data_IF_514779999648
#
_entry.id   IF_514779999648
#
_cell.length_a   1.000
_cell.length_b   1.000
_cell.length_c   1.000
_cell.angle_alpha   90.00
_cell.angle_beta   90.00
_cell.angle_gamma   90.00
#
_symmetry.space_group_name_H-M   'P 1'
#
loop_
_entity.id
_entity.type
_entity.pdbx_description
1 polymer ?
#
# COMPACT_ATOMS: atom_id res chain seq x y z
N UNK A 1 48.01 19.86 14.86
CA UNK A 1 47.00 19.29 15.56
C UNK A 1 45.80 19.66 14.73
N UNK A 2 44.51 18.89 14.69
CA UNK A 2 43.90 19.09 13.69
C UNK A 2 42.89 20.30 14.25
N UNK A 3 42.84 21.17 13.52
CA UNK A 3 41.73 22.12 14.05
C UNK A 3 40.34 22.01 14.04
N UNK A 4 39.60 22.19 15.53
CA UNK A 4 38.59 21.80 15.52
C UNK A 4 37.32 22.46 14.94
N UNK A 5 37.34 23.43 14.08
CA UNK A 5 36.83 24.02 12.77
C UNK A 5 36.71 22.69 11.94
N UNK A 6 37.71 21.97 11.48
CA UNK A 6 37.84 21.52 10.25
C UNK A 6 37.09 20.16 10.44
N UNK A 7 37.37 19.77 11.90
CA UNK A 7 36.45 18.15 12.09
C UNK A 7 35.02 18.50 12.40
N UNK A 8 34.54 19.63 12.55
CA UNK A 8 32.84 20.22 12.74
C UNK A 8 32.86 20.47 11.15
N UNK A 9 33.23 20.47 10.03
CA UNK A 9 33.25 21.42 8.79
C UNK A 9 33.33 19.63 8.00
N UNK A 10 34.26 19.06 8.32
CA UNK A 10 34.19 17.58 7.39
C UNK A 10 33.05 16.73 8.10
N UNK A 11 32.47 17.06 9.28
CA UNK A 11 31.25 16.11 9.96
C UNK A 11 30.06 16.42 8.80
N UNK A 12 29.94 17.89 9.05
CA UNK A 12 28.33 18.60 8.32
C UNK A 12 28.78 17.81 7.07
N UNK A 13 29.49 18.07 6.46
CA UNK A 13 30.29 17.43 4.92
C UNK A 13 29.17 16.47 4.71
N UNK A 14 29.98 15.44 5.42
CA UNK A 14 29.72 13.72 5.30
C UNK A 14 28.24 13.73 6.01
N UNK A 15 27.52 13.97 6.93
CA UNK A 15 26.31 14.32 6.84
C UNK A 15 25.40 14.77 5.68
N UNK A 16 25.70 15.60 5.35
CA UNK A 16 25.28 16.34 4.08
C UNK A 16 25.25 15.10 2.96
N UNK A 17 25.81 14.48 2.84
CA UNK A 17 26.28 13.09 1.56
C UNK A 17 25.86 12.49 1.90
N UNK A 18 25.94 12.06 3.17
CA UNK A 18 24.42 10.82 3.67
C UNK A 18 23.29 10.98 3.85
N UNK A 19 22.70 12.59 3.92
CA UNK A 19 21.44 12.42 3.57
C UNK A 19 20.96 12.94 2.01
N UNK A 20 21.98 13.16 1.04
CA UNK A 20 21.93 13.11 -0.27
C UNK A 20 21.75 12.07 -0.79
N UNK A 21 22.22 11.16 -0.18
CA UNK A 21 21.93 9.39 -0.87
C UNK A 21 20.76 9.02 -0.36
N UNK A 22 20.64 9.20 1.00
CA UNK A 22 19.49 8.73 0.82
C UNK A 22 18.16 9.09 0.08
N UNK A 23 18.24 10.86 0.35
CA UNK A 23 17.35 11.31 -0.60
C UNK A 23 17.27 10.32 -2.39
N UNK A 24 18.64 10.19 -2.83
CA UNK A 24 18.54 9.84 -4.44
C UNK A 24 18.30 8.16 -4.20
N UNK A 25 18.49 7.54 -3.02
CA UNK A 25 17.54 6.52 -2.66
C UNK A 25 15.99 6.17 -2.54
N UNK A 26 15.77 7.10 -1.85
CA UNK A 26 14.21 7.01 -1.68
C UNK A 26 13.41 7.50 -3.18
N UNK A 27 14.09 8.47 -3.74
CA UNK A 27 13.63 9.04 -5.13
C UNK A 27 13.66 8.23 -6.45
N UNK A 28 14.73 6.76 -6.35
CA UNK A 28 14.35 5.83 -7.49
C UNK A 28 13.45 4.62 -6.67
N UNK A 29 13.49 4.33 -5.09
CA UNK A 29 12.54 3.65 -4.62
C UNK A 29 11.05 3.70 -5.34
N UNK A 30 10.76 5.45 -4.60
CA UNK A 30 9.26 5.75 -5.34
C UNK A 30 9.30 5.15 -7.04
N UNK A 31 10.55 5.95 -7.58
CA UNK A 31 10.24 5.28 -8.80
C UNK A 31 9.79 4.47 -10.03
N UNK A 32 10.87 3.56 -9.44
CA UNK A 32 10.45 2.12 -9.33
C UNK A 32 9.16 1.42 -8.96
N UNK A 33 9.07 1.94 -7.42
CA UNK A 33 7.82 1.43 -7.25
C UNK A 33 6.57 2.07 -8.16
N UNK A 34 6.60 3.38 -7.62
CA UNK A 34 4.83 3.86 -8.59
C UNK A 34 5.35 3.10 -10.43
N UNK A 35 6.12 2.68 -10.69
CA UNK A 35 6.15 2.29 -11.75
C UNK A 35 5.74 0.57 -11.59
N UNK A 36 6.33 -0.45 -11.02
CA UNK A 36 5.90 -1.19 -10.56
C UNK A 36 4.30 -1.77 -9.94
N UNK A 37 3.66 -0.40 -9.56
CA UNK A 37 2.35 -0.43 -8.79
C UNK A 37 1.11 0.19 -9.65
N UNK A 38 1.72 0.66 -11.08
CA UNK A 38 0.88 1.14 -12.86
C UNK A 38 -0.39 0.94 -12.93
N UNK A 39 -0.26 -0.36 -12.98
CA UNK A 39 -1.14 -1.33 -13.35
C UNK A 39 -2.32 -1.20 -12.54
N UNK A 40 -1.98 -1.44 -11.20
CA UNK A 40 -2.58 -1.23 -10.40
C UNK A 40 -3.86 -0.32 -9.90
N UNK A 41 -2.94 0.76 -9.94
CA UNK A 41 -3.32 2.36 -9.85
C UNK A 41 -4.40 2.47 -10.84
N UNK A 42 -3.96 2.31 -12.55
CA UNK A 42 -4.88 2.72 -13.72
C UNK A 42 -5.91 1.97 -13.34
N UNK A 43 -6.17 0.45 -13.05
CA UNK A 43 -7.51 -0.44 -12.61
C UNK A 43 -8.66 0.25 -11.75
N UNK A 44 -7.86 1.23 -10.70
CA UNK A 44 -8.33 1.38 -9.82
C UNK A 44 -9.08 2.67 -9.84
N UNK A 45 -8.24 4.04 -10.52
CA UNK A 45 -8.92 4.99 -11.01
C UNK A 45 -10.02 4.70 -12.14
N UNK A 46 -9.71 3.96 -13.08
CA UNK A 46 -10.51 3.74 -14.31
C UNK A 46 -12.00 3.21 -13.93
N UNK A 47 -12.68 2.59 -12.66
CA UNK A 47 -12.88 1.70 -11.98
C UNK A 47 -13.80 2.98 -10.82
N UNK A 48 -13.14 4.29 -10.64
CA UNK A 48 -12.99 5.89 -9.97
C UNK A 48 -14.12 6.55 -10.98
N UNK A 49 -13.26 6.48 -12.20
CA UNK A 49 -14.05 7.51 -13.48
C UNK A 49 -15.64 6.64 -13.62
N UNK A 50 -15.55 5.57 -13.75
CA UNK A 50 -17.22 4.67 -14.34
C UNK A 50 -17.95 5.34 -13.02
N UNK A 51 -17.57 5.08 -11.44
CA UNK A 51 -18.48 5.54 -11.05
C UNK A 51 -18.95 7.22 -10.80
N UNK A 52 -18.27 7.68 -10.86
CA UNK A 52 -18.17 9.09 -11.14
C UNK A 52 -19.12 9.26 -12.40
N UNK A 53 -18.87 8.71 -13.48
CA UNK A 53 -19.40 8.67 -15.20
C UNK A 53 -20.88 8.48 -15.20
N UNK A 54 -21.04 7.33 -14.49
CA UNK A 54 -22.72 6.74 -14.39
C UNK A 54 -23.69 7.27 -13.02
N UNK A 55 -22.64 8.29 -12.52
CA UNK A 55 -23.69 9.46 -11.18
C UNK A 55 -23.63 7.96 -10.22
N UNK A 56 -22.83 7.42 -9.64
CA UNK A 56 -23.43 6.49 -8.71
C UNK A 56 -22.87 7.24 -7.29
N UNK A 57 -23.73 8.35 -6.68
CA UNK A 57 -23.82 9.21 -5.76
C UNK A 57 -23.78 8.95 -4.77
N UNK A 58 -23.26 7.41 -4.29
CA UNK A 58 -22.21 6.66 -2.98
C UNK A 58 -21.66 5.86 -2.99
N UNK A 59 -21.33 5.42 -4.37
CA UNK A 59 -20.12 4.77 -4.46
C UNK A 59 -19.14 5.82 -4.74
N UNK A 60 -17.70 5.56 -4.17
CA UNK A 60 -16.90 6.10 -4.54
C UNK A 60 -15.76 4.98 -3.98
N UNK A 61 -14.45 5.33 -5.37
CA UNK A 61 -12.82 4.73 -4.69
C UNK A 61 -12.10 5.98 -4.78
N UNK A 62 -10.91 5.77 -3.61
CA UNK A 62 -10.30 7.08 -3.26
C UNK A 62 -9.07 5.77 -3.22
N UNK A 63 -8.15 6.50 -4.37
CA UNK A 63 -6.91 6.09 -4.50
C UNK A 63 -5.68 6.87 -3.97
N UNK A 64 -4.76 7.05 -3.03
CA UNK A 64 -3.89 7.85 -2.83
C UNK A 64 -2.56 7.92 -4.34
N UNK A 65 -1.74 8.69 -4.24
CA UNK A 65 -0.38 8.85 -5.02
C UNK A 65 0.28 7.69 -3.82
N UNK A 66 1.16 6.72 -4.58
CA UNK A 66 2.17 6.02 -3.91
C UNK A 66 3.10 7.06 -3.03
N UNK A 67 3.33 6.85 -2.07
CA UNK A 67 4.61 6.99 -1.21
C UNK A 67 5.33 6.09 -0.31
N UNK A 68 6.83 6.38 -0.49
CA UNK A 68 7.53 5.64 0.58
C UNK A 68 7.61 5.88 2.21
N UNK A 69 7.62 4.73 3.04
CA UNK A 69 6.99 5.05 4.13
C UNK A 69 8.07 4.50 4.90
N UNK A 70 8.58 4.58 6.02
CA UNK A 70 9.26 4.64 7.29
C UNK A 70 10.22 3.23 7.25
N UNK A 71 9.89 2.19 6.33
CA UNK A 71 10.54 1.16 6.51
C UNK A 71 11.01 0.62 4.96
N UNK A 72 11.19 1.85 4.09
CA UNK A 72 11.43 2.28 2.85
C UNK A 72 10.65 1.45 1.62
N UNK A 73 9.23 1.14 1.55
CA UNK A 73 8.41 0.47 1.28
C UNK A 73 7.68 1.67 0.67
N UNK A 74 7.39 1.01 -0.81
CA UNK A 74 6.33 2.12 -1.55
C UNK A 74 5.06 1.72 -2.09
N UNK A 75 4.13 2.52 -1.47
CA UNK A 75 2.92 2.13 -1.48
C UNK A 75 1.73 3.09 -1.34
N UNK A 76 0.82 2.44 -1.21
CA UNK A 76 -0.91 2.87 -1.36
C UNK A 76 -1.80 2.55 -0.32
N UNK A 77 -2.92 3.24 0.20
CA UNK A 77 -4.03 2.33 0.65
C UNK A 77 -5.33 3.11 -0.25
N UNK A 78 -6.06 2.09 -1.17
CA UNK A 78 -7.41 2.28 -1.73
C UNK A 78 -8.31 2.34 -0.47
N UNK A 79 -9.46 3.00 -0.91
CA UNK A 79 -10.58 3.01 0.36
C UNK A 79 -11.57 3.13 -0.82
N UNK A 80 -12.28 1.82 -0.25
CA UNK A 80 -13.53 1.90 -1.04
C UNK A 80 -15.02 2.47 -0.48
N UNK A 81 -15.90 3.23 -0.89
CA UNK A 81 -17.16 3.35 -0.15
C UNK A 81 -18.22 3.17 -0.85
N UNK A 82 -19.13 2.30 -0.14
CA UNK A 82 -20.30 2.07 -1.05
C UNK A 82 -22.05 2.68 -0.73
N UNK A 83 -22.71 2.64 -1.41
CA UNK A 83 -24.20 3.46 -0.86
C UNK A 83 -24.36 3.07 0.83
N UNK A 84 -23.79 2.45 1.15
CA UNK A 84 -24.35 2.25 2.34
C UNK A 84 -23.46 2.56 3.58
N UNK A 85 -22.70 3.16 3.56
CA UNK A 85 -21.93 3.71 3.91
C UNK A 85 -20.38 2.59 4.86
N UNK A 86 -20.57 1.42 4.14
CA UNK A 86 -18.91 0.66 4.08
C UNK A 86 -18.60 0.70 3.37
N UNK A 87 -17.13 0.92 4.15
CA UNK A 87 -15.88 1.29 3.70
C UNK A 87 -15.04 -0.17 3.63
N UNK A 88 -14.00 -0.45 2.86
CA UNK A 88 -13.32 -1.23 2.63
C UNK A 88 -12.05 -0.51 1.84
N UNK A 89 -10.99 -1.01 2.56
CA UNK A 89 -9.25 -0.78 2.56
C UNK A 89 -8.33 -2.17 2.17
N UNK A 90 -7.95 -1.48 0.68
CA UNK A 90 -7.00 -1.94 0.16
C UNK A 90 -5.39 -1.36 0.38
N UNK A 91 -4.52 -2.08 0.70
CA UNK A 91 -3.29 -1.37 1.30
C UNK A 91 -2.26 -2.41 0.03
N UNK A 92 -1.86 -2.14 -0.45
CA UNK A 92 -0.74 -2.45 -1.89
C UNK A 92 0.57 -1.41 -1.59
N UNK A 93 1.71 -2.38 -1.38
CA UNK A 93 3.28 -2.05 -1.28
C UNK A 93 3.77 -3.19 -2.10
N UNK A 94 4.49 -2.21 -2.81
CA UNK A 94 6.01 -2.82 -3.28
C UNK A 94 7.35 -2.42 -2.56
N UNK A 95 8.71 -3.58 -2.49
CA UNK A 95 9.39 -3.05 -2.14
C UNK A 95 10.31 -4.64 -1.75
N UNK A 96 11.22 -4.29 -0.64
CA UNK A 96 12.32 -5.66 -0.95
C UNK A 96 12.65 -7.00 0.17
N UNK A 97 12.22 -7.77 -0.32
CA UNK A 97 12.05 -9.36 0.75
C UNK A 97 13.01 -9.35 1.13
N UNK A 98 13.17 -10.43 2.72
CA UNK A 98 14.40 -11.13 2.52
C UNK A 98 14.64 -11.88 1.17
N UNK A 99 16.02 -11.35 1.23
CA UNK A 99 16.61 -12.05 0.04
C UNK A 99 17.01 -11.09 -1.47
N UNK A 100 16.31 -9.38 -1.44
CA UNK A 100 16.88 -9.13 -1.87
C UNK A 100 15.96 -8.57 -3.52
N UNK A 101 15.13 -9.32 -3.54
CA UNK A 101 13.60 -9.39 -4.73
C UNK A 101 13.00 -8.69 -3.83
N UNK A 102 12.23 -7.37 -4.49
CA UNK A 102 11.12 -6.65 -5.09
C UNK A 102 9.78 -7.55 -5.26
N UNK A 103 8.93 -7.43 -4.57
CA UNK A 103 7.43 -8.25 -3.99
C UNK A 103 6.29 -7.02 -4.47
N UNK A 104 5.18 -7.18 -4.89
CA UNK A 104 4.29 -6.39 -4.07
C UNK A 104 3.36 -7.47 -3.74
N UNK A 105 3.21 -6.64 -2.32
CA UNK A 105 1.99 -7.28 -0.94
C UNK A 105 1.00 -6.59 -0.94
N UNK A 106 0.28 -7.46 -0.77
CA UNK A 106 -1.93 -6.98 -0.91
C UNK A 106 -2.68 -7.24 0.34
N UNK A 107 -3.11 -6.29 1.11
CA UNK A 107 -3.73 -6.74 1.98
C UNK A 107 -5.24 -6.19 2.14
N UNK A 108 -5.95 -6.50 2.76
CA UNK A 108 -7.18 -5.97 2.69
C UNK A 108 -8.15 -7.12 2.02
N UNK A 109 -7.83 -7.98 1.59
CA UNK A 109 -8.99 -8.77 0.35
C UNK A 109 -9.62 -9.87 1.19
N UNK A 110 -10.32 -10.14 1.05
CA UNK A 110 -11.76 -11.31 1.07
C UNK A 110 -11.10 -12.83 0.82
N UNK A 111 -11.43 -13.40 1.47
CA UNK A 111 -10.56 -14.94 1.62
C UNK A 111 -10.76 -15.60 0.18
N UNK A 112 -11.79 -15.67 -0.36
CA UNK A 112 -11.74 -15.71 -2.21
C UNK A 112 -10.60 -15.02 -2.84
N UNK A 113 -10.85 -13.88 -2.69
CA UNK A 113 -9.64 -13.51 -3.45
C UNK A 113 -8.03 -13.45 -3.05
N UNK A 114 -8.13 -13.90 -2.01
CA UNK A 114 -6.62 -14.56 -1.17
C UNK A 114 -6.27 -15.82 -1.68
N UNK A 115 -7.33 -16.46 -1.77
CA UNK A 115 -7.12 -18.15 -2.33
C UNK A 115 -6.87 -17.52 -4.07
N UNK A 116 -7.26 -17.11 -4.72
CA UNK A 116 -6.91 -16.48 -5.97
C UNK A 116 -5.56 -16.02 -6.38
N UNK A 117 -4.88 -15.25 -5.32
CA UNK A 117 -3.66 -14.08 -5.09
C UNK A 117 -2.68 -15.80 -4.58
N UNK A 118 -3.34 -16.34 -3.44
CA UNK A 118 -2.13 -17.13 -3.43
C UNK A 118 -1.61 -18.28 -5.03
N UNK A 119 -2.66 -18.60 -5.55
CA UNK A 119 -2.23 -19.27 -6.65
C UNK A 119 -1.57 -17.75 -7.91
N UNK A 120 -1.13 -16.93 -7.67
CA UNK A 120 -0.39 -16.22 -8.55
C UNK A 120 0.98 -16.23 -7.12
N UNK A 121 0.99 -16.18 -5.94
CA UNK A 121 1.94 -15.73 -5.24
C UNK A 121 3.37 -16.95 -5.47
N UNK A 122 4.69 -16.94 -5.82
CA UNK A 122 5.65 -17.86 -5.42
C UNK A 122 5.50 -18.08 -4.20
N UNK A 123 5.59 -19.09 -4.27
CA UNK A 123 5.94 -20.17 -2.85
C UNK A 123 7.49 -19.95 -1.92
N UNK A 124 8.09 -19.14 -2.91
CA UNK A 124 9.49 -18.78 -2.57
C UNK A 124 9.61 -16.75 -1.72
N UNK A 125 8.59 -16.09 -1.45
CA UNK A 125 8.23 -15.38 -0.74
C UNK A 125 8.33 -15.36 0.57
N UNK A 126 9.26 -14.72 1.64
CA UNK A 126 9.81 -14.55 2.85
C UNK A 126 9.37 -13.51 3.02
N UNK A 127 8.44 -13.80 4.86
CA UNK A 127 7.56 -12.69 5.07
C UNK A 127 8.78 -11.42 4.55
N UNK A 128 8.43 -10.36 4.61
CA UNK A 128 8.59 -9.04 4.32
C UNK A 128 8.94 -8.58 5.96
N UNK A 129 10.14 -8.36 6.18
CA UNK A 129 10.40 -7.93 7.48
C UNK A 129 9.54 -7.59 8.70
N UNK A 130 8.68 -8.30 9.14
CA UNK A 130 7.89 -7.21 10.05
C UNK A 130 6.46 -6.72 9.85
N UNK A 131 5.77 -7.26 8.92
CA UNK A 131 4.46 -7.21 8.58
C UNK A 131 3.89 -8.60 9.38
N UNK A 132 3.19 -8.85 10.97
CA UNK A 132 2.62 -9.58 10.42
C UNK A 132 1.22 -9.59 10.47
N UNK A 133 0.54 -10.17 9.30
CA UNK A 133 -0.85 -9.95 8.57
C UNK A 133 -0.90 -11.18 7.44
N UNK A 134 -2.20 -10.80 7.04
CA UNK A 134 -2.45 -11.87 5.74
C UNK A 134 -2.39 -11.27 4.53
N UNK A 135 -0.84 -11.02 4.43
CA UNK A 135 -0.31 -10.48 3.11
C UNK A 135 0.02 -10.96 2.18
N UNK A 136 -0.75 -11.23 1.16
CA UNK A 136 0.05 -11.90 -0.56
C UNK A 136 0.95 -11.20 -0.94
N UNK A 137 1.82 -12.34 -1.47
CA UNK A 137 3.00 -11.71 -2.20
C UNK A 137 3.02 -12.32 -3.55
N UNK A 138 3.14 -10.93 -4.37
CA UNK A 138 3.09 -11.41 -5.81
C UNK A 138 5.14 -10.51 -6.44
N UNK A 139 5.07 -11.21 -7.04
CA UNK A 139 6.12 -11.37 -8.48
C UNK A 139 6.05 -9.15 -8.59
N UNK A 140 6.96 -8.66 -8.73
CA UNK A 140 6.82 -7.59 -9.27
C UNK A 140 6.31 -7.08 -10.43
N UNK A 141 6.88 -7.73 -11.97
CA UNK A 141 6.29 -8.32 -12.83
C UNK A 141 5.07 -8.56 -13.03
N UNK A 142 4.16 -8.95 -12.48
CA UNK A 142 2.59 -9.42 -12.42
C UNK A 142 1.61 -8.50 -11.47
N UNK A 143 2.47 -7.30 -11.87
CA UNK A 143 1.41 -6.33 -11.81
C UNK A 143 0.09 -5.99 -12.34
N UNK A 144 -0.07 -6.74 -13.23
CA UNK A 144 -1.18 -6.54 -14.60
C UNK A 144 -2.27 -8.18 -14.19
N UNK A 145 -1.55 -9.41 -13.41
CA UNK A 145 -2.18 -9.79 -12.98
C UNK A 145 -3.23 -10.02 -11.97
N UNK A 146 -2.50 -8.91 -10.51
CA UNK A 146 -2.90 -8.81 -9.76
C UNK A 146 -4.22 -7.30 -9.84
N UNK A 147 -3.71 -6.41 -10.67
CA UNK A 147 -5.08 -5.71 -11.42
C UNK A 147 -6.50 -6.06 -11.71
N UNK A 148 -6.14 -7.38 -12.37
CA UNK A 148 -7.50 -7.92 -12.73
C UNK A 148 -8.52 -8.40 -11.46
N UNK A 149 -7.25 -9.08 -10.92
CA UNK A 149 -7.75 -9.30 -9.32
C UNK A 149 -8.54 -8.67 -8.31
N UNK A 150 -8.05 -7.76 -8.38
CA UNK A 150 -8.32 -6.22 -7.68
C UNK A 150 -9.66 -5.83 -8.38
N UNK A 151 -9.82 -5.70 -9.84
CA UNK A 151 -10.50 -5.08 -10.45
C UNK A 151 -11.91 -6.06 -10.27
N UNK A 152 -11.82 -7.31 -10.07
CA UNK A 152 -13.02 -8.02 -10.04
C UNK A 152 -13.69 -7.85 -8.48
N UNK A 153 -12.42 -7.76 -7.91
CA UNK A 153 -13.06 -7.43 -6.10
C UNK A 153 -14.39 -6.29 -5.92
N UNK A 154 -13.23 -4.90 -6.82
CA UNK A 154 -13.82 -3.62 -6.25
C UNK A 154 -15.82 -4.26 -7.19
N UNK A 155 -15.47 -4.80 -8.37
CA UNK A 155 -16.88 -5.20 -8.98
C UNK A 155 -17.99 -5.68 -8.21
N UNK A 156 -17.01 -6.68 -7.35
CA UNK A 156 -18.38 -7.04 -6.32
C UNK A 156 -18.36 -6.63 -5.31
N UNK A 157 -17.55 -6.14 -4.99
CA UNK A 157 -18.13 -4.84 -3.57
C UNK A 157 -19.32 -3.93 -3.88
N UNK A 158 -19.04 -3.31 -5.22
CA UNK A 158 -19.86 -2.14 -5.95
C UNK A 158 -21.38 -3.39 -5.74
N UNK A 159 -21.27 -4.12 -6.47
CA UNK A 159 -22.17 -5.07 -6.98
C UNK A 159 -23.20 -5.72 -5.87
N UNK A 160 -22.53 -5.72 -4.42
CA UNK A 160 -23.06 -5.78 -3.68
C UNK A 160 -23.16 -7.85 -3.00
N UNK A 161 -21.87 -7.99 -4.03
CA UNK A 161 -21.76 -9.69 -3.72
C UNK A 161 -20.41 -10.10 -2.59
N UNK A 162 -19.69 -8.68 -2.31
CA UNK A 162 -18.74 -9.36 -1.04
C UNK A 162 -19.29 -8.47 0.13
N UNK A 163 -19.21 -9.14 0.89
CA UNK A 163 -19.07 -8.65 2.17
C UNK A 163 -17.47 -8.32 2.82
N UNK A 164 -17.31 -7.08 3.53
CA UNK A 164 -16.06 -6.25 3.96
C UNK A 164 -15.77 -7.22 4.99
N UNK A 165 -14.45 -7.94 5.15
CA UNK A 165 -13.78 -8.53 5.96
C UNK A 165 -14.20 -7.51 7.18
N UNK A 166 -14.64 -8.71 7.95
CA UNK A 166 -14.87 -8.41 9.58
C UNK A 166 -13.91 -7.67 10.71
N UNK A 167 -13.87 -6.33 10.84
CA UNK A 167 -12.78 -5.99 11.26
C UNK A 167 -12.27 -6.53 12.91
N UNK A 168 -11.83 -7.57 12.83
CA UNK A 168 -10.63 -7.47 13.69
C UNK A 168 -9.47 -7.26 14.28
N UNK A 169 -9.62 -5.89 14.82
CA UNK A 169 -8.46 -4.74 15.17
C UNK A 169 -9.21 -3.87 16.28
N UNK A 170 -8.64 -3.48 17.46
CA UNK A 170 -9.23 -2.81 17.77
C UNK A 170 -9.74 -1.38 17.98
N UNK A 171 -10.93 -1.46 18.32
CA UNK A 171 -11.89 -0.10 17.67
C UNK A 171 -10.94 0.84 19.09
N UNK A 172 -10.50 1.88 18.70
CA UNK A 172 -10.07 3.25 19.07
C UNK A 172 -11.08 3.34 20.30
N UNK A 173 -11.51 3.22 20.74
CA UNK A 173 -12.11 4.00 22.26
C UNK A 173 -12.05 5.32 21.66
N UNK A 174 -13.15 6.10 21.27
CA UNK A 174 -13.58 7.16 21.17
C UNK A 174 -13.26 7.86 22.95
N UNK A 175 -12.40 8.63 23.32
CA UNK A 175 -12.30 9.34 24.74
C UNK A 175 -13.04 9.87 25.08
N UNK A 176 -14.62 9.39 25.21
CA UNK A 176 -15.22 10.27 25.68
C UNK A 176 -14.81 10.57 27.18
N UNK A 177 -14.27 11.65 27.43
CA UNK A 177 -13.95 11.91 28.46
C UNK A 177 -15.51 12.41 29.00
N UNK A 178 -15.94 11.70 29.81
CA UNK A 178 -17.26 11.97 30.49
C UNK A 178 -16.45 12.66 31.81
N UNK A 179 -17.01 14.06 31.70
CA UNK A 179 -17.10 14.69 33.14
C UNK A 179 -17.80 13.90 34.20
N UNK A 180 -17.19 13.89 35.53
CA UNK A 180 -16.93 13.73 36.81
C UNK A 180 -17.08 14.35 37.31
N UNK A 181 -18.06 14.79 38.18
CA UNK A 181 -18.43 16.33 39.09
C UNK A 181 -17.89 17.10 39.58
#
# INVERSE_FOLDING_TARGET
MTNPFDIKNRFRARLRAADAQKHRVRAKLLQDGTRALSPIIEALNLMAEVLEEDGIEHGRILCPAPEVDRDDFVGFTATLQNGVDQEHRITVKYGPVLGGRNFIAVTGLGAEYNERLLALATNAAPSLGRSVGNDVHVEADRGGDLAEILREMVEDFFAGHSEPPIRTGPTETRGRLALVQ
#
